data_IF_810194980018
#
_entry.id   IF_810194980018
#
_cell.length_a   1.000
_cell.length_b   1.000
_cell.length_c   1.000
_cell.angle_alpha   90.00
_cell.angle_beta   90.00
_cell.angle_gamma   90.00
#
_symmetry.space_group_name_H-M   'P 1'
#
loop_
_entity.id
_entity.type
_entity.pdbx_description
1 polymer ?
#
# COMPACT_ATOMS: atom_id res chain seq x y z
N UNK A 1 -0.70 0.42 10.95
CA UNK A 1 -2.03 1.32 11.24
C UNK A 1 -2.95 0.11 11.46
N UNK A 2 -3.54 -0.35 12.56
CA UNK A 2 -4.25 -1.32 13.04
C UNK A 2 -5.56 -0.94 13.24
N UNK A 3 -6.94 -1.41 12.60
CA UNK A 3 -8.27 -0.77 13.20
C UNK A 3 -8.70 -2.25 12.98
N UNK A 4 -10.12 -2.90 12.02
CA UNK A 4 -10.65 -3.57 12.50
C UNK A 4 -10.03 -4.97 12.38
N UNK A 5 -10.48 -6.21 13.29
CA UNK A 5 -9.59 -7.00 13.50
C UNK A 5 -7.64 -7.24 13.78
N UNK A 6 -7.39 -5.80 14.21
CA UNK A 6 -6.40 -5.55 14.76
C UNK A 6 -5.94 -7.06 15.42
N UNK A 7 -6.46 -7.07 16.52
CA UNK A 7 -5.99 -8.37 17.17
C UNK A 7 -5.42 -9.78 16.14
N UNK A 8 -5.92 -9.63 15.34
CA UNK A 8 -5.31 -11.01 13.94
C UNK A 8 -4.28 -10.89 13.79
N UNK A 9 -4.03 -9.58 13.49
CA UNK A 9 -2.35 -8.89 13.09
C UNK A 9 -1.94 -8.91 14.53
N UNK A 10 -1.62 -8.20 15.26
CA UNK A 10 -1.23 -8.59 16.20
C UNK A 10 -0.95 -9.96 17.07
N UNK A 11 -1.85 -10.80 17.29
CA UNK A 11 -1.43 -12.22 17.63
C UNK A 11 -0.30 -13.29 16.09
N UNK A 12 -0.58 -12.42 15.01
CA UNK A 12 0.47 -12.85 13.89
C UNK A 12 1.80 -12.66 14.32
N UNK A 13 1.98 -11.54 14.25
CA UNK A 13 3.15 -10.44 14.41
C UNK A 13 3.65 -10.85 16.20
N UNK A 14 2.62 -11.34 16.85
CA UNK A 14 3.08 -11.49 18.36
C UNK A 14 3.67 -13.24 18.26
N UNK A 15 3.72 -13.99 17.24
CA UNK A 15 3.87 -15.68 17.85
C UNK A 15 4.38 -15.91 16.28
N UNK A 16 4.87 -14.87 15.56
CA UNK A 16 5.61 -14.60 14.22
C UNK A 16 7.20 -15.98 14.36
N UNK A 17 7.96 -15.61 15.50
CA UNK A 17 8.89 -15.76 15.71
C UNK A 17 8.83 -17.53 16.42
N UNK A 18 7.73 -18.08 16.78
CA UNK A 18 7.19 -19.19 17.73
C UNK A 18 7.18 -20.22 16.19
N UNK A 19 6.28 -19.69 15.39
CA UNK A 19 6.55 -20.53 13.91
C UNK A 19 7.54 -20.88 13.08
N UNK A 20 8.14 -19.68 13.10
CA UNK A 20 9.78 -19.52 12.50
C UNK A 20 10.67 -19.89 13.22
N UNK A 21 10.52 -20.85 14.37
CA UNK A 21 12.37 -21.08 14.86
C UNK A 21 11.71 -22.61 15.39
N UNK A 22 12.73 -23.76 15.87
CA UNK A 22 12.49 -24.59 16.13
C UNK A 22 12.37 -24.73 17.82
N UNK A 23 11.81 -24.97 18.45
CA UNK A 23 11.47 -25.34 19.91
C UNK A 23 11.16 -26.45 20.83
N UNK A 24 12.11 -26.31 22.06
CA UNK A 24 11.48 -27.20 23.09
C UNK A 24 10.35 -26.61 24.07
N UNK A 25 9.60 -27.20 24.51
CA UNK A 25 8.53 -26.71 25.36
C UNK A 25 8.76 -27.84 26.76
N UNK A 26 9.72 -27.25 27.97
CA UNK A 26 9.17 -28.27 29.06
C UNK A 26 7.87 -27.93 30.18
N UNK A 27 7.04 -28.99 29.71
CA UNK A 27 6.21 -28.70 30.99
C UNK A 27 5.97 -29.04 32.30
N UNK A 28 7.28 -29.28 32.55
CA UNK A 28 7.36 -29.60 33.87
C UNK A 28 8.05 -28.64 34.75
N UNK A 29 8.59 -27.76 34.57
CA UNK A 29 8.77 -25.98 35.01
C UNK A 29 8.26 -24.90 34.09
N UNK A 30 7.64 -25.05 33.10
CA UNK A 30 6.78 -24.29 32.40
C UNK A 30 8.06 -23.12 31.30
N UNK A 31 9.28 -24.02 31.13
CA UNK A 31 10.48 -23.14 30.48
C UNK A 31 10.11 -23.03 28.72
N UNK A 32 10.40 -22.42 28.02
CA UNK A 32 10.70 -22.40 26.40
C UNK A 32 12.10 -22.24 26.29
N UNK A 33 12.51 -23.14 25.65
CA UNK A 33 13.96 -23.35 24.94
C UNK A 33 13.88 -22.67 23.14
N UNK A 34 14.52 -21.75 22.72
CA UNK A 34 14.34 -21.44 21.28
C UNK A 34 15.55 -22.14 20.83
N UNK A 35 15.94 -22.82 19.84
CA UNK A 35 17.01 -23.36 19.22
C UNK A 35 17.28 -22.62 17.50
N UNK A 36 16.70 -23.43 16.82
CA UNK A 36 17.09 -22.18 15.55
C UNK A 36 15.92 -21.41 14.92
N UNK A 37 15.97 -19.94 14.96
CA UNK A 37 15.48 -19.47 14.20
C UNK A 37 15.54 -18.82 13.05
N UNK A 38 14.24 -18.95 12.08
CA UNK A 38 14.58 -18.27 10.52
C UNK A 38 13.67 -17.22 10.29
N UNK A 39 13.35 -16.72 11.20
CA UNK A 39 12.55 -15.70 11.25
C UNK A 39 13.62 -14.19 10.53
N UNK A 40 13.05 -13.06 10.29
CA UNK A 40 13.53 -12.15 9.74
C UNK A 40 13.60 -11.24 11.02
N UNK A 41 14.46 -10.31 10.73
CA UNK A 41 15.62 -9.00 11.74
C UNK A 41 14.22 -7.90 11.45
N UNK A 42 13.16 -8.17 11.15
CA UNK A 42 11.94 -7.05 11.45
C UNK A 42 11.89 -6.24 12.33
N UNK A 43 11.23 -5.00 12.54
CA UNK A 43 11.12 -4.58 13.60
C UNK A 43 9.63 -3.72 13.31
N UNK A 44 8.57 -4.63 14.12
CA UNK A 44 7.13 -4.24 13.52
C UNK A 44 6.59 -3.66 14.83
N UNK A 45 5.96 -2.42 14.59
CA UNK A 45 5.05 -1.71 15.31
C UNK A 45 3.55 -1.35 14.71
N UNK A 46 2.59 -2.66 15.75
CA UNK A 46 1.38 -2.23 15.50
C UNK A 46 0.59 -1.26 15.97
N UNK A 47 0.40 -0.35 16.04
CA UNK A 47 -0.34 1.03 16.16
C UNK A 47 -2.05 0.82 16.36
N UNK A 48 -2.66 0.50 17.33
CA UNK A 48 -3.99 1.14 17.73
C UNK A 48 -4.71 2.47 16.90
N UNK A 49 -5.07 2.38 15.59
CA UNK A 49 -5.05 3.88 15.17
C UNK A 49 -6.71 3.54 14.82
N UNK A 50 -7.56 3.69 15.65
CA UNK A 50 -8.59 2.97 15.64
C UNK A 50 -9.72 2.65 14.28
N UNK A 51 -10.79 2.37 15.45
CA UNK A 51 -11.95 1.49 14.01
C UNK A 51 -12.08 2.32 12.98
N UNK A 52 -12.85 3.57 13.31
CA UNK A 52 -13.46 4.60 12.03
C UNK A 52 -12.68 5.50 11.52
N UNK A 53 -11.14 5.54 12.08
CA UNK A 53 -10.57 6.68 11.24
C UNK A 53 -10.43 6.68 10.27
N UNK A 54 -10.19 7.27 9.09
CA UNK A 54 -10.14 7.47 7.88
C UNK A 54 -8.46 7.27 7.94
N UNK A 55 -7.77 7.20 6.16
CA UNK A 55 -6.74 6.76 6.09
C UNK A 55 -5.60 8.12 6.03
N UNK A 56 -6.09 9.14 6.34
CA UNK A 56 -5.42 9.89 6.90
C UNK A 56 -5.38 10.65 8.31
N UNK A 57 -6.49 10.51 8.87
CA UNK A 57 -6.53 10.05 10.26
C UNK A 57 -5.02 8.84 10.98
N UNK A 58 -5.54 8.13 10.12
CA UNK A 58 -4.10 6.50 10.37
C UNK A 58 -3.12 6.85 10.47
N UNK A 59 -2.40 7.73 9.25
CA UNK A 59 -1.35 8.51 8.78
C UNK A 59 -0.72 9.46 10.31
N UNK A 60 -1.76 9.76 10.69
CA UNK A 60 -1.69 11.35 11.53
C UNK A 60 -0.95 10.40 13.06
N UNK A 61 -2.36 9.36 13.44
CA UNK A 61 -1.59 8.66 14.45
C UNK A 61 -0.52 8.17 14.85
N UNK A 62 0.58 7.90 13.84
CA UNK A 62 1.60 6.80 13.78
C UNK A 62 2.80 7.98 13.45
N UNK A 63 2.60 9.43 13.45
CA UNK A 63 3.32 10.09 13.10
C UNK A 63 4.38 10.13 14.66
N UNK A 64 4.56 9.75 15.53
CA UNK A 64 5.18 9.61 17.18
C UNK A 64 5.88 8.61 16.60
N UNK A 65 5.82 7.70 15.67
CA UNK A 65 6.99 6.94 15.49
C UNK A 65 7.70 6.88 14.80
N UNK A 66 7.46 7.89 13.46
CA UNK A 66 8.22 8.43 12.21
C UNK A 66 9.19 9.19 12.32
N UNK A 67 8.54 10.13 13.26
CA UNK A 67 9.31 11.22 13.84
C UNK A 67 9.39 12.41 12.55
N UNK A 68 10.47 12.98 12.12
CA UNK A 68 11.01 13.71 11.45
C UNK A 68 12.20 13.22 10.19
N UNK A 69 11.43 11.99 10.06
CA UNK A 69 12.78 10.95 9.05
C UNK A 69 11.45 11.15 7.69
N UNK A 70 12.29 10.96 6.93
CA UNK A 70 11.61 9.92 5.38
C UNK A 70 11.41 8.27 6.09
N UNK A 71 9.57 8.39 5.33
CA UNK A 71 8.76 7.28 5.49
C UNK A 71 8.45 6.88 3.64
N UNK A 72 8.53 5.41 4.16
CA UNK A 72 7.43 4.85 2.71
C UNK A 72 6.27 4.48 3.24
N UNK A 73 5.33 4.68 2.57
CA UNK A 73 4.05 4.56 2.55
C UNK A 73 3.21 3.69 2.04
N UNK A 74 2.51 2.73 2.03
CA UNK A 74 1.63 1.38 1.41
C UNK A 74 0.52 1.15 2.07
N UNK A 75 -0.24 1.13 1.07
CA UNK A 75 -2.02 0.03 1.13
C UNK A 75 -1.13 -1.17 1.29
N UNK A 76 -2.33 -2.01 2.10
CA UNK A 76 -2.05 -3.32 2.65
C UNK A 76 -2.40 -4.55 1.68
N UNK A 77 -3.32 -4.01 0.45
CA UNK A 77 -3.89 -5.22 -0.16
C UNK A 77 -3.03 -4.65 -1.79
N UNK A 78 -2.55 -4.11 -2.10
CA UNK A 78 -1.13 -4.12 -3.50
C UNK A 78 -0.21 -4.54 -3.52
N UNK A 79 0.02 -5.57 -4.13
CA UNK A 79 1.21 -6.35 -4.61
C UNK A 79 1.82 -5.95 -6.02
N UNK A 80 3.21 -5.21 -5.96
CA UNK A 80 3.82 -5.18 -7.07
C UNK A 80 5.70 -5.87 -6.80
N UNK A 81 5.91 -5.71 -7.99
CA UNK A 81 7.53 -6.12 -8.48
C UNK A 81 8.45 -4.77 -8.65
N UNK A 82 7.67 -3.93 -7.76
CA UNK A 82 8.23 -2.10 -7.37
C UNK A 82 9.81 -2.25 -7.07
N UNK A 83 10.84 -1.89 -7.44
CA UNK A 83 12.07 -1.63 -7.21
C UNK A 83 11.96 -0.71 -6.08
N UNK A 84 11.61 -0.65 -4.63
CA UNK A 84 11.97 0.71 -3.49
C UNK A 84 13.51 1.41 -4.08
N UNK A 85 14.56 1.25 -4.04
CA UNK A 85 15.52 1.71 -3.89
C UNK A 85 15.43 2.58 -5.18
N UNK A 86 14.80 2.38 -6.58
CA UNK A 86 14.69 3.25 -8.09
C UNK A 86 13.42 4.34 -7.23
N UNK A 87 12.76 3.90 -6.36
CA UNK A 87 11.51 4.53 -5.98
C UNK A 87 12.53 5.92 -5.19
N UNK A 88 12.71 5.78 -4.65
CA UNK A 88 13.52 6.65 -3.55
C UNK A 88 14.56 7.49 -4.13
N UNK A 89 15.63 7.13 -5.20
CA UNK A 89 16.06 7.95 -5.61
C UNK A 89 15.33 8.80 -6.81
N UNK A 90 14.45 8.22 -7.28
CA UNK A 90 13.22 9.38 -8.25
C UNK A 90 13.11 10.12 -7.16
N UNK A 91 12.36 10.08 -6.03
CA UNK A 91 11.92 11.23 -5.55
C UNK A 91 13.01 11.96 -5.02
N UNK A 92 14.10 11.70 -4.69
CA UNK A 92 15.66 12.48 -4.30
C UNK A 92 15.51 13.33 -5.15
N UNK A 93 15.65 13.06 -6.73
CA UNK A 93 16.00 13.41 -7.54
C UNK A 93 15.01 14.52 -8.29
N UNK A 94 13.57 14.36 -7.78
CA UNK A 94 12.43 15.54 -7.86
C UNK A 94 12.63 16.55 -7.13
N UNK A 95 12.78 16.14 -5.46
CA UNK A 95 12.98 17.17 -4.39
C UNK A 95 11.78 17.73 -4.17
N UNK A 96 10.46 16.53 -4.13
CA UNK A 96 9.08 16.97 -3.66
C UNK A 96 8.92 16.40 -2.20
N UNK A 97 7.75 16.87 -1.45
CA UNK A 97 7.53 16.42 -0.06
C UNK A 97 6.96 14.88 -0.51
N UNK A 98 6.46 14.73 -1.86
CA UNK A 98 5.93 13.69 -1.91
C UNK A 98 5.68 12.73 -3.21
N UNK A 99 6.53 11.69 -3.28
CA UNK A 99 6.44 10.60 -4.89
C UNK A 99 5.36 9.53 -4.34
N UNK A 100 4.70 9.31 -5.66
CA UNK A 100 3.47 8.61 -5.76
C UNK A 100 3.55 7.39 -6.87
N UNK A 101 3.75 5.80 -6.48
CA UNK A 101 3.77 4.71 -7.95
C UNK A 101 2.80 5.16 -8.71
N UNK A 102 2.58 5.43 -9.80
CA UNK A 102 2.08 5.40 -10.86
C UNK A 102 2.13 4.10 -11.57
N UNK A 103 0.28 3.93 -12.12
CA UNK A 103 0.11 2.53 -12.71
C UNK A 103 -0.39 2.40 -13.96
N UNK A 104 -0.04 1.97 -15.28
CA UNK A 104 -1.19 2.29 -16.05
C UNK A 104 -2.00 1.13 -15.99
N UNK A 105 -3.04 0.67 -15.49
CA UNK A 105 -3.84 -0.59 -15.80
C UNK A 105 -4.08 -1.17 -16.81
N UNK A 106 -3.66 -2.07 -17.75
CA UNK A 106 -4.84 -2.61 -18.55
C UNK A 106 -6.14 -2.88 -18.61
N UNK A 107 -6.02 -2.24 -19.89
CA UNK A 107 -7.91 -2.22 -20.07
C UNK A 107 -8.22 -3.54 -19.52
N UNK A 108 -9.36 -3.70 -18.36
CA UNK A 108 -10.04 -4.55 -18.30
C UNK A 108 -11.60 -5.26 -19.21
N UNK A 109 -11.96 -4.38 -20.14
CA UNK A 109 -13.15 -4.22 -20.69
C UNK A 109 -12.68 -4.13 -22.23
N UNK A 110 -13.53 -4.48 -23.14
CA UNK A 110 -13.76 -4.06 -24.60
C UNK A 110 -13.88 -3.08 -24.65
N UNK A 111 -13.63 -1.84 -24.73
CA UNK A 111 -13.83 -0.47 -25.07
C UNK A 111 -14.98 -0.44 -26.99
N UNK A 112 -16.17 0.19 -26.68
CA UNK A 112 -17.27 0.57 -27.59
C UNK A 112 -16.97 2.21 -27.84
N UNK A 113 -16.93 2.63 -29.28
CA UNK A 113 -17.03 4.05 -29.77
C UNK A 113 -18.65 3.56 -30.22
N UNK A 114 -19.70 4.46 -29.50
CA UNK A 114 -20.90 4.51 -29.77
C UNK A 114 -21.23 5.54 -30.74
N UNK A 115 -21.93 5.59 -31.89
CA UNK A 115 -22.98 6.67 -32.35
C UNK A 115 -24.03 7.37 -31.60
N UNK A 116 -24.03 8.04 -31.16
CA UNK A 116 -24.89 8.60 -29.73
C UNK A 116 -26.27 9.07 -30.62
N UNK A 117 -26.54 9.19 -31.86
CA UNK A 117 -27.22 9.95 -32.50
C UNK A 117 -28.16 8.15 -33.24
N UNK A 118 -27.72 7.65 -33.11
CA UNK A 118 -27.56 6.28 -34.16
C UNK A 118 -27.72 5.03 -33.33
N UNK A 119 -27.26 5.27 -32.12
CA UNK A 119 -26.94 3.69 -31.36
C UNK A 119 -25.61 2.32 -32.03
N UNK A 120 -25.23 2.87 -33.23
CA UNK A 120 -24.48 2.09 -33.91
C UNK A 120 -22.89 1.95 -33.45
N UNK A 121 -22.40 0.69 -33.41
CA UNK A 121 -21.12 0.37 -32.66
C UNK A 121 -19.99 1.02 -34.02
N UNK A 122 -19.07 1.83 -33.87
CA UNK A 122 -18.31 2.42 -34.58
C UNK A 122 -17.27 1.68 -34.93
N UNK A 123 -16.61 1.09 -33.44
CA UNK A 123 -15.96 -0.03 -33.61
C UNK A 123 -15.94 -0.44 -31.61
N UNK A 124 -15.25 -1.41 -32.00
CA UNK A 124 -14.44 -2.58 -30.68
C UNK A 124 -13.42 -2.94 -30.60
N UNK A 125 -13.08 -2.61 -29.21
CA UNK A 125 -11.54 -3.27 -29.45
C UNK A 125 -11.52 -4.30 -28.43
N UNK A 126 -11.12 -5.34 -27.89
CA UNK A 126 -11.16 -6.15 -26.82
C UNK A 126 -9.98 -5.81 -26.20
N UNK A 127 -10.29 -5.55 -24.57
CA UNK A 127 -8.96 -4.84 -23.53
C UNK A 127 -7.63 -3.89 -24.47
N UNK A 128 -8.40 -2.81 -24.84
CA UNK A 128 -7.59 -1.66 -25.00
C UNK A 128 -6.79 -1.62 -23.95
N UNK A 129 -5.17 -1.17 -23.82
CA UNK A 129 -4.48 -0.61 -23.05
C UNK A 129 -4.86 0.51 -23.06
N UNK A 130 -5.41 0.08 -21.24
CA UNK A 130 -6.33 0.98 -20.35
C UNK A 130 -6.27 2.45 -20.66
N UNK A 131 -7.78 3.03 -20.65
CA UNK A 131 -7.97 4.08 -19.66
C UNK A 131 -6.66 4.75 -20.30
N UNK A 132 -6.30 5.43 -20.75
CA UNK A 132 -5.21 6.30 -20.67
C UNK A 132 -4.46 7.25 -19.44
N UNK A 133 -4.84 6.80 -18.77
CA UNK A 133 -4.65 7.89 -17.39
C UNK A 133 -3.93 6.49 -16.29
N UNK A 134 -2.83 7.25 -15.91
CA UNK A 134 -2.39 6.32 -14.78
C UNK A 134 -3.22 7.01 -13.26
N UNK A 135 -2.88 5.57 -12.56
CA UNK A 135 -3.87 5.11 -11.08
C UNK A 135 -2.77 5.73 -9.97
N UNK A 136 -2.94 5.81 -8.93
CA UNK A 136 -2.39 5.80 -8.27
C UNK A 136 -2.19 4.28 -7.45
N UNK A 137 -0.97 3.65 -7.49
CA UNK A 137 -0.77 2.17 -7.30
C UNK A 137 -0.52 2.30 -5.94
N UNK A 138 -0.64 2.88 -5.12
CA UNK A 138 -0.83 2.90 -3.46
C UNK A 138 0.51 2.77 -2.50
N UNK A 139 1.47 3.37 -3.41
CA UNK A 139 3.18 3.09 -2.52
C UNK A 139 3.55 4.67 -3.14
N UNK A 140 4.30 4.92 -1.72
CA UNK A 140 4.61 6.43 -1.65
C UNK A 140 5.55 6.75 -1.10
N UNK A 141 6.14 7.52 -1.49
CA UNK A 141 7.57 8.10 -0.45
C UNK A 141 7.51 9.57 -0.08
N UNK A 142 7.59 9.36 1.15
CA UNK A 142 6.81 10.66 2.09
C UNK A 142 7.93 11.58 2.44
N UNK A 143 8.37 12.71 2.55
CA UNK A 143 8.65 13.60 3.73
C UNK A 143 7.90 13.96 5.14
N UNK A 144 8.16 14.19 6.25
CA UNK A 144 7.78 14.31 7.44
C UNK A 144 6.87 15.48 6.90
N UNK A 145 7.07 16.62 6.07
CA UNK A 145 6.11 17.86 5.50
C UNK A 145 4.59 17.08 5.26
N UNK A 146 4.82 16.13 4.91
CA UNK A 146 3.36 15.32 4.47
C UNK A 146 2.26 15.38 5.79
N UNK A 147 2.35 15.08 7.04
CA UNK A 147 1.92 15.39 8.41
C UNK A 147 1.48 16.82 8.46
N UNK A 148 2.04 18.03 7.43
CA UNK A 148 1.39 19.06 8.07
C UNK A 148 -0.18 19.35 6.81
N UNK A 149 -0.03 18.59 5.74
CA UNK A 149 -1.82 18.58 4.97
C UNK A 149 -2.67 17.77 5.77
N UNK A 150 -1.84 16.65 6.94
CA UNK A 150 -3.44 16.74 7.04
C UNK A 150 -3.93 16.85 8.78
N UNK A 151 -4.93 17.95 8.48
CA UNK A 151 -5.53 18.65 9.18
C UNK A 151 -6.89 18.32 9.94
N UNK A 152 -7.63 17.19 9.21
CA UNK A 152 -9.38 17.22 9.99
C UNK A 152 -8.99 15.70 10.63
N UNK A 153 -8.06 16.07 11.88
CA UNK A 153 -7.97 14.37 12.48
C UNK A 153 -8.60 13.36 11.94
N UNK A 154 -9.19 12.75 12.54
CA UNK A 154 -9.88 11.23 12.34
C UNK A 154 -10.79 11.25 10.98
N UNK A 155 -10.93 12.04 10.75
CA UNK A 155 -12.10 11.99 9.19
C UNK A 155 -11.22 12.19 7.96
N UNK A 156 -9.74 12.64 8.11
CA UNK A 156 -9.03 13.06 6.70
C UNK A 156 -8.83 11.80 5.90
N UNK A 157 -9.54 11.72 4.87
CA UNK A 157 -8.92 10.92 3.93
C UNK A 157 -8.03 11.42 3.15
N UNK A 158 -6.85 10.84 2.70
CA UNK A 158 -5.10 10.84 2.68
C UNK A 158 -5.12 11.43 1.43
N UNK A 159 -6.38 10.60 0.56
CA UNK A 159 -6.06 10.72 -1.23
C UNK A 159 -7.20 11.68 -1.41
N UNK A 160 -7.98 12.37 -0.81
CA UNK A 160 -8.57 13.55 -1.13
C UNK A 160 -7.80 14.90 -0.54
N UNK A 161 -8.45 15.68 -0.04
CA UNK A 161 -7.51 16.99 0.12
C UNK A 161 -6.15 17.19 0.72
N UNK A 162 -5.59 15.91 1.22
CA UNK A 162 -3.94 16.45 1.54
C UNK A 162 -3.23 16.03 0.00
N UNK A 163 -3.51 14.97 -0.24
CA UNK A 163 -3.31 14.81 -1.56
C UNK A 163 -3.28 15.76 -2.35
N UNK A 164 -4.75 16.33 -2.78
CA UNK A 164 -4.94 17.23 -3.70
C UNK A 164 -4.32 18.95 -3.46
N UNK A 165 -4.17 18.97 -2.32
CA UNK A 165 -3.37 20.08 -1.63
C UNK A 165 -1.60 20.29 -1.92
N UNK A 166 -1.31 18.91 -1.66
CA UNK A 166 -0.39 18.89 -1.96
C UNK A 166 0.74 18.99 -3.51
N UNK A 167 -0.51 18.54 -4.19
CA UNK A 167 -0.12 18.34 -5.70
C UNK A 167 -0.57 20.06 -6.53
N UNK A 168 -1.28 20.69 -5.61
CA UNK A 168 -1.82 21.53 -5.85
C UNK A 168 -0.45 22.76 -5.60
N UNK A 169 0.09 22.46 -4.66
CA UNK A 169 1.71 23.11 -4.38
C UNK A 169 2.78 22.70 -5.27
N UNK A 170 2.39 21.99 -6.27
CA UNK A 170 3.42 21.40 -6.50
C UNK A 170 5.02 20.82 -6.30
N UNK A 171 4.35 20.33 -5.10
CA UNK A 171 5.38 19.10 -4.19
C UNK A 171 5.19 18.02 -4.14
N UNK A 172 4.09 17.26 -4.95
CA UNK A 172 4.34 16.27 -5.88
C UNK A 172 5.04 15.47 -6.70
N UNK A 173 5.60 14.54 -7.12
CA UNK A 173 5.68 13.78 -8.26
C UNK A 173 5.18 12.23 -7.89
N UNK A 174 5.25 12.15 -9.88
CA UNK A 174 5.00 10.28 -9.85
C UNK A 174 5.96 9.64 -10.20
N UNK A 175 6.72 8.39 -9.65
CA UNK A 175 7.38 7.14 -10.10
C UNK A 175 6.69 6.68 -11.13
N UNK A 176 6.66 6.38 -12.52
CA UNK A 176 5.46 5.65 -13.47
C UNK A 176 6.30 4.09 -13.17
N UNK A 177 5.29 3.26 -12.60
CA UNK A 177 5.96 1.83 -12.76
C UNK A 177 4.64 1.17 -13.78
N UNK A 178 6.08 -0.05 -14.39
CA UNK A 178 5.79 -0.61 -15.47
C UNK A 178 5.68 -2.09 -15.86
N UNK A 179 6.19 -2.52 -14.32
CA UNK A 179 6.19 -3.71 -13.80
C UNK A 179 5.00 -4.06 -13.69
N UNK A 180 4.95 -5.26 -12.92
CA UNK A 180 3.80 -6.04 -12.18
C UNK A 180 2.90 -4.83 -11.09
N UNK A 181 1.53 -5.36 -11.14
CA UNK A 181 0.96 -4.52 -10.21
C UNK A 181 -0.19 -4.48 -9.84
N UNK A 182 -1.08 -5.52 -9.04
CA UNK A 182 -2.22 -5.69 -8.77
C UNK A 182 -3.00 -5.60 -7.34
N UNK A 183 -3.98 -5.00 -7.09
CA UNK A 183 -4.83 -4.73 -5.82
C UNK A 183 -5.78 -6.25 -5.16
N UNK A 184 -5.62 -6.21 -4.59
CA UNK A 184 -6.50 -7.77 -3.84
C UNK A 184 -7.94 -6.84 -3.05
N UNK A 185 -8.91 -6.54 -4.10
CA UNK A 185 -9.43 -6.16 -3.28
C UNK A 185 -11.14 -7.12 -3.53
N UNK A 186 -10.78 -8.15 -4.21
CA UNK A 186 -11.93 -9.47 -4.09
C UNK A 186 -11.05 -10.40 -3.62
N UNK A 187 -12.37 -11.15 -3.38
CA UNK A 187 -11.84 -12.73 -3.49
C UNK A 187 -11.04 -13.78 -4.55
N UNK A 188 -11.47 -13.00 -5.73
CA UNK A 188 -11.02 -13.50 -6.89
C UNK A 188 -9.67 -13.03 -7.10
N UNK A 189 -9.22 -11.84 -6.54
CA UNK A 189 -8.00 -11.56 -7.15
C UNK A 189 -7.21 -12.12 -5.97
N UNK A 190 -7.38 -12.21 -4.30
CA UNK A 190 -6.67 -13.21 -3.50
C UNK A 190 -6.39 -14.49 -4.23
N UNK A 191 -7.74 -15.22 -5.40
CA UNK A 191 -7.20 -16.49 -5.72
C UNK A 191 -6.09 -16.28 -6.41
N UNK A 192 -6.15 -15.42 -7.70
CA UNK A 192 -5.40 -15.13 -8.63
C UNK A 192 -3.76 -14.85 -8.12
N UNK A 193 -4.00 -13.89 -6.78
CA UNK A 193 -2.32 -13.66 -6.21
C UNK A 193 -1.48 -14.93 -5.94
N UNK A 194 -2.47 -16.19 -5.43
CA UNK A 194 -2.00 -17.22 -4.41
C UNK A 194 -1.63 -18.38 -6.28
N UNK A 195 -2.20 -18.03 -7.01
CA UNK A 195 -1.90 -19.18 -7.90
C UNK A 195 -0.98 -18.30 -9.10
N UNK A 196 -0.67 -17.28 -9.10
CA UNK A 196 0.38 -16.72 -9.22
C UNK A 196 2.17 -16.77 -8.72
N UNK A 197 1.47 -17.18 -6.81
CA UNK A 197 3.02 -17.34 -6.47
C UNK A 197 3.34 -18.87 -6.03
N UNK A 198 2.17 -19.82 -6.27
CA UNK A 198 2.42 -20.98 -6.42
C UNK A 198 3.26 -21.53 -7.54
N UNK A 199 2.90 -21.07 -8.91
CA UNK A 199 3.68 -21.33 -10.43
C UNK A 199 5.30 -20.46 -10.25
#
# INVERSE_FOLDING_TARGET
CCGYKQYVIKEYFANYFRHNCDMTVDLSNNTTTIHDNHSENWKVTMVDTGLNTMTGGRIKRVQKYIGNERFLLTYGDGVADLNITDTIQSHEAAGGILSLTAYKPGGKFGALQIDLATDKVLSFQEKPDGDRNWVNAGYFVCEPEVFDYIKDGDSTIFERQPLESISKDGKMHAFRHTGFWKPMDTLRDNTELNDMWDN
#
